data_IF_279647660698
#
_entry.id   IF_279647660698
#
_cell.length_a   1.000
_cell.length_b   1.000
_cell.length_c   1.000
_cell.angle_alpha   90.00
_cell.angle_beta   90.00
_cell.angle_gamma   90.00
#
_symmetry.space_group_name_H-M   'P 1'
#
loop_
_entity.id
_entity.type
_entity.pdbx_description
1 polymer ?
#
# COMPACT_ATOMS: atom_id res chain seq x y z
N UNK A 1 15.06 28.03 -9.65
CA UNK A 1 13.57 28.37 -9.61
C UNK A 1 13.62 26.54 -9.75
N UNK A 2 13.41 25.72 -8.98
CA UNK A 2 13.66 24.07 -9.01
C UNK A 2 13.36 23.61 -7.92
N UNK A 3 12.60 23.76 -7.00
CA UNK A 3 12.13 23.74 -5.47
C UNK A 3 10.16 22.80 -5.47
N UNK A 4 9.90 23.37 -6.33
CA UNK A 4 8.74 23.48 -6.46
C UNK A 4 8.41 21.45 -6.58
N UNK A 5 9.17 21.07 -8.04
CA UNK A 5 8.83 19.66 -7.74
C UNK A 5 9.11 18.74 -6.69
N UNK A 6 9.86 18.89 -5.83
CA UNK A 6 10.40 18.24 -4.95
C UNK A 6 8.98 18.15 -3.87
N UNK A 7 8.04 19.45 -3.15
CA UNK A 7 7.59 19.78 -2.44
C UNK A 7 6.46 18.90 -3.00
N UNK A 8 5.70 18.77 -4.14
CA UNK A 8 4.82 17.64 -4.54
C UNK A 8 4.80 16.07 -4.49
N UNK A 9 5.62 15.80 -4.54
CA UNK A 9 6.03 14.42 -4.19
C UNK A 9 6.02 14.27 -2.32
N UNK A 10 6.96 15.12 -1.93
CA UNK A 10 6.22 15.11 -0.46
C UNK A 10 5.06 15.10 0.19
N UNK A 11 4.38 15.84 -0.31
CA UNK A 11 2.72 16.37 -0.09
C UNK A 11 2.23 14.85 -0.65
N UNK A 12 2.41 13.98 -1.65
CA UNK A 12 1.92 12.65 -2.15
C UNK A 12 2.12 11.86 -0.95
N UNK A 13 3.38 11.89 -0.76
CA UNK A 13 3.58 10.79 0.51
C UNK A 13 3.06 10.87 1.58
N UNK A 14 2.96 12.18 2.20
CA UNK A 14 2.65 12.22 3.25
C UNK A 14 0.83 12.03 3.43
N UNK A 15 0.35 12.65 2.26
CA UNK A 15 -1.65 12.07 1.86
C UNK A 15 -1.50 10.63 2.01
N UNK A 16 -0.59 9.45 1.26
CA UNK A 16 -0.98 8.19 1.21
C UNK A 16 -0.21 7.81 2.66
N UNK A 17 0.75 8.28 3.54
CA UNK A 17 0.72 7.85 4.95
C UNK A 17 -0.46 8.44 5.96
N UNK A 18 -1.15 9.22 5.67
CA UNK A 18 -2.15 9.53 6.51
C UNK A 18 -3.70 8.24 6.06
N UNK A 19 -3.75 7.70 4.58
CA UNK A 19 -4.74 7.02 4.34
C UNK A 19 -4.41 5.73 5.03
N UNK A 20 -3.14 5.33 4.79
CA UNK A 20 -3.09 4.01 5.57
C UNK A 20 -2.63 4.33 6.95
N UNK A 21 -2.24 5.45 7.68
CA UNK A 21 -2.47 5.62 9.11
C UNK A 21 -4.04 5.85 9.63
N UNK A 22 -4.40 5.74 9.22
CA UNK A 22 -6.26 6.00 9.89
C UNK A 22 -6.86 5.00 9.36
N UNK A 23 -6.00 3.72 8.83
CA UNK A 23 -6.96 2.56 9.14
C UNK A 23 -6.48 1.51 10.52
N UNK A 24 -5.60 2.29 11.05
CA UNK A 24 -4.79 1.93 12.72
C UNK A 24 -5.88 2.02 14.03
N UNK A 25 -6.90 2.52 13.84
CA UNK A 25 -7.82 3.16 14.82
C UNK A 25 -9.27 3.00 15.08
N UNK A 26 -9.90 1.47 14.75
CA UNK A 26 -11.12 1.39 15.40
C UNK A 26 -11.31 -0.27 15.72
N UNK A 27 -10.97 -0.87 17.04
CA UNK A 27 -12.10 -1.77 17.41
C UNK A 27 -12.89 -3.13 16.81
N UNK A 28 -12.30 -3.95 17.84
CA UNK A 28 -12.83 -5.48 17.71
C UNK A 28 -12.77 -6.79 16.69
N UNK A 29 -11.86 -7.37 17.13
CA UNK A 29 -11.72 -9.07 16.67
C UNK A 29 -12.77 -9.16 15.14
N UNK A 30 -12.14 -10.34 15.10
CA UNK A 30 -11.61 -11.96 15.68
C UNK A 30 -10.37 -11.85 14.15
N UNK A 31 -9.33 -12.23 15.15
CA UNK A 31 -7.93 -12.77 14.00
C UNK A 31 -8.11 -12.66 12.41
N UNK A 32 -7.90 -11.42 11.90
CA UNK A 32 -7.63 -11.06 10.76
C UNK A 32 -6.27 -11.57 10.31
N UNK A 33 -6.51 -13.29 9.80
CA UNK A 33 -5.27 -13.22 8.68
C UNK A 33 -5.24 -12.61 7.59
N UNK A 34 -4.11 -12.27 7.36
CA UNK A 34 -3.53 -10.87 6.40
C UNK A 34 -3.92 -12.15 5.49
N UNK A 35 -4.64 -11.41 4.56
CA UNK A 35 -5.58 -12.22 3.42
C UNK A 35 -4.43 -12.18 2.48
N UNK A 36 -4.12 -13.08 1.56
CA UNK A 36 -3.31 -13.44 0.66
C UNK A 36 -2.89 -12.02 -0.22
N UNK A 37 -4.18 -11.49 -0.41
CA UNK A 37 -4.12 -9.99 -1.31
C UNK A 37 -3.15 -8.79 -0.09
N UNK A 38 -3.58 -8.89 1.02
CA UNK A 38 -2.87 -7.86 1.89
C UNK A 38 -0.95 -8.02 1.71
N UNK A 39 -0.82 -9.20 1.69
CA UNK A 39 0.71 -9.92 1.33
C UNK A 39 1.03 -9.63 0.21
N UNK A 40 0.44 -9.74 -0.80
CA UNK A 40 0.58 -9.71 -2.15
C UNK A 40 0.47 -8.08 -2.41
N UNK A 41 0.24 -6.90 -1.69
CA UNK A 41 0.28 -5.59 -1.73
C UNK A 41 1.25 -5.01 -1.22
N UNK A 42 1.98 -5.62 0.46
CA UNK A 42 3.02 -5.39 0.99
C UNK A 42 4.38 -5.78 -0.22
N UNK A 43 4.34 -6.78 -0.41
CA UNK A 43 5.23 -7.24 -1.27
C UNK A 43 5.50 -6.62 -2.71
N UNK A 44 4.43 -6.05 -2.99
CA UNK A 44 4.90 -4.95 -4.45
C UNK A 44 4.86 -3.93 -3.92
N UNK A 45 4.44 -2.80 -2.74
CA UNK A 45 4.95 -1.91 -2.22
C UNK A 45 6.63 -1.69 -1.75
N UNK A 46 6.94 -3.48 -1.17
CA UNK A 46 8.33 -3.48 -0.97
C UNK A 46 9.14 -3.50 -2.17
N UNK A 47 8.78 -3.34 -3.60
CA UNK A 47 9.27 -4.01 -4.83
C UNK A 47 9.96 -5.03 -4.56
N UNK A 48 9.52 -6.16 -3.90
CA UNK A 48 10.11 -7.78 -4.36
C UNK A 48 9.19 -8.46 -5.31
N UNK A 49 8.35 -7.76 -5.73
CA UNK A 49 7.77 -8.31 -7.04
C UNK A 49 7.32 -7.13 -7.82
N UNK A 50 7.54 -7.86 -8.99
CA UNK A 50 7.06 -6.68 -10.28
C UNK A 50 5.65 -6.47 -10.49
N UNK A 51 5.16 -5.44 -11.15
CA UNK A 51 3.52 -5.06 -11.42
C UNK A 51 3.40 -6.25 -12.10
N UNK A 52 3.73 -7.15 -12.89
CA UNK A 52 3.39 -8.00 -13.95
C UNK A 52 2.86 -8.90 -13.07
N UNK A 53 3.78 -9.88 -11.86
CA UNK A 53 3.59 -10.38 -10.77
C UNK A 53 2.45 -10.00 -10.23
N UNK A 54 2.61 -8.87 -9.59
CA UNK A 54 1.23 -8.55 -8.82
C UNK A 54 -0.13 -8.60 -9.30
N UNK A 55 0.01 -8.11 -10.77
CA UNK A 55 -1.77 -8.28 -11.43
C UNK A 55 -2.18 -9.73 -11.54
N UNK A 56 -1.16 -10.60 -11.61
CA UNK A 56 -1.24 -11.94 -12.28
C UNK A 56 -1.92 -12.61 -10.86
N UNK A 57 -0.70 -12.66 -10.10
CA UNK A 57 -1.66 -12.97 -8.44
C UNK A 57 -3.06 -12.76 -8.09
N UNK A 58 -2.94 -10.81 -8.01
CA UNK A 58 -4.47 -10.82 -7.81
C UNK A 58 -5.24 -11.07 -8.87
N UNK A 59 -5.39 -11.22 -9.76
CA UNK A 59 -6.44 -12.00 -10.57
C UNK A 59 -6.70 -13.31 -10.24
N UNK A 60 -5.56 -14.21 -9.79
CA UNK A 60 -5.76 -15.54 -9.41
C UNK A 60 -6.46 -15.75 -7.71
N UNK A 61 -6.63 -14.76 -7.16
CA UNK A 61 -7.43 -14.81 -5.88
C UNK A 61 -8.54 -13.28 -5.57
N UNK A 62 -8.89 -12.96 -7.01
CA UNK A 62 -9.92 -12.80 -6.99
C UNK A 62 -11.38 -13.45 -7.31
#
# INVERSE_FOLDING_TARGET
MMFGGIFGIILIIIVMYLLFNKTSENNSYPSQKKSALDILDEEYARGNISEEEYLRKKKNLS
#
